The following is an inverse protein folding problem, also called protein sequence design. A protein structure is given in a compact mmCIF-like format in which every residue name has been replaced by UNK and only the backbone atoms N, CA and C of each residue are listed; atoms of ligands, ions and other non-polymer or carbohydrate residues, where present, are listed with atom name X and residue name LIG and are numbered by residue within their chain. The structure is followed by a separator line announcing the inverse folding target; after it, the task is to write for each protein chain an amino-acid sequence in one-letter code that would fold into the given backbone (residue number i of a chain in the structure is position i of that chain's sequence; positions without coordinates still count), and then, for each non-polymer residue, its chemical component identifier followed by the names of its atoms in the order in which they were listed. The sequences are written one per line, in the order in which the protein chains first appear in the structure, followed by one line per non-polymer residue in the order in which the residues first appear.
data_IF_839684502234
#
_entry.id   IF_839684502234
#
_cell.length_a   1.000
_cell.length_b   1.000
_cell.length_c   1.000
_cell.angle_alpha   90.00
_cell.angle_beta   90.00
_cell.angle_gamma   90.00
#
_symmetry.space_group_name_H-M   'P 1'
#
loop_
_entity.id
_entity.type
_entity.pdbx_description
1 polymer ?
#
# COMPACT_ATOMS: atom_id res chain seq x y z
N UNK A 1 -20.30 -54.31 24.44
CA UNK A 1 -19.81 -53.40 23.82
C UNK A 1 -20.35 -51.97 23.30
N UNK A 2 -19.79 -51.07 24.47
CA UNK A 2 -20.40 -50.10 24.43
C UNK A 2 -19.59 -48.90 25.05
N UNK A 3 -18.84 -48.58 25.41
CA UNK A 3 -17.98 -47.53 25.98
C UNK A 3 -16.89 -46.71 25.05
N UNK A 4 -17.28 -47.50 23.86
CA UNK A 4 -16.88 -46.42 22.93
C UNK A 4 -17.08 -45.28 22.26
N UNK A 5 -18.54 -44.84 22.06
CA UNK A 5 -19.37 -44.08 21.68
C UNK A 5 -19.59 -42.74 22.62
N UNK A 6 -19.38 -42.61 23.44
CA UNK A 6 -19.96 -41.25 24.04
C UNK A 6 -18.42 -40.57 23.79
N UNK A 7 -17.14 -40.73 24.04
CA UNK A 7 -15.82 -39.51 23.63
C UNK A 7 -15.85 -39.89 21.78
N UNK A 8 -16.50 -40.96 21.40
CA UNK A 8 -16.66 -40.34 20.04
C UNK A 8 -17.49 -39.04 19.19
N UNK A 9 -18.73 -39.71 20.42
CA UNK A 9 -19.68 -38.18 20.09
C UNK A 9 -19.24 -36.82 20.35
N UNK A 10 -18.28 -37.24 21.46
CA UNK A 10 -17.98 -35.50 21.81
C UNK A 10 -16.98 -35.04 20.86
N UNK A 11 -16.27 -35.87 20.16
CA UNK A 11 -15.06 -35.84 19.49
C UNK A 11 -15.88 -35.32 17.89
N UNK A 12 -17.11 -35.72 17.61
CA UNK A 12 -17.66 -35.39 15.92
C UNK A 12 -18.66 -34.09 16.83
N UNK A 13 -18.84 -33.73 17.89
CA UNK A 13 -19.64 -32.23 18.18
C UNK A 13 -18.29 -31.34 18.09
N UNK A 14 -17.51 -31.57 18.75
CA UNK A 14 -16.39 -30.79 18.58
C UNK A 14 -15.76 -30.38 16.95
N UNK A 15 -15.56 -31.35 16.25
CA UNK A 15 -15.31 -31.10 14.92
C UNK A 15 -16.56 -30.70 14.09
N UNK A 16 -17.78 -30.60 14.28
CA UNK A 16 -18.88 -29.90 13.88
C UNK A 16 -18.95 -28.53 14.30
N UNK A 17 -18.14 -28.24 15.34
CA UNK A 17 -18.56 -26.98 15.69
C UNK A 17 -17.05 -25.76 15.30
N UNK A 18 -15.75 -26.50 15.39
CA UNK A 18 -14.72 -26.24 14.49
C UNK A 18 -15.08 -25.65 13.44
N UNK A 19 -15.48 -27.17 12.14
CA UNK A 19 -15.83 -26.93 11.31
C UNK A 19 -16.96 -26.02 10.20
N UNK A 20 -18.25 -25.81 11.69
CA UNK A 20 -19.12 -24.60 11.56
C UNK A 20 -18.31 -23.36 11.84
N UNK A 21 -17.36 -22.80 12.66
CA UNK A 21 -16.74 -22.12 12.89
C UNK A 21 -15.80 -21.75 11.83
N UNK A 22 -15.28 -22.40 11.22
CA UNK A 22 -14.30 -22.15 10.06
C UNK A 22 -15.08 -22.20 8.52
N UNK A 23 -16.40 -22.11 8.81
CA UNK A 23 -17.20 -22.22 7.42
C UNK A 23 -17.47 -21.04 7.31
N UNK A 24 -17.89 -20.11 8.74
CA UNK A 24 -18.49 -19.54 9.05
C UNK A 24 -17.59 -18.25 8.76
N UNK A 25 -16.69 -18.15 9.13
CA UNK A 25 -15.22 -17.55 9.08
C UNK A 25 -14.75 -17.54 7.49
N UNK A 26 -14.84 -18.67 6.51
CA UNK A 26 -14.21 -18.23 5.20
C UNK A 26 -15.38 -17.41 4.39
N UNK A 27 -16.84 -17.22 4.87
CA UNK A 27 -17.81 -17.00 4.23
C UNK A 27 -18.01 -15.49 4.47
N UNK A 28 -17.28 -15.28 5.82
CA UNK A 28 -17.19 -13.78 6.44
C UNK A 28 -15.66 -13.14 5.96
N UNK A 29 -15.14 -13.74 5.73
CA UNK A 29 -13.99 -13.21 5.18
C UNK A 29 -14.06 -12.56 4.16
N UNK A 30 -13.66 -10.97 3.98
CA UNK A 30 -13.57 -9.64 2.97
C UNK A 30 -12.79 -10.47 1.67
N UNK A 31 -13.53 -10.17 0.81
CA UNK A 31 -12.83 -10.03 -0.63
C UNK A 31 -11.84 -9.69 -1.00
N UNK A 32 -10.59 -10.47 -0.94
CA UNK A 32 -9.04 -9.91 -1.71
C UNK A 32 -8.72 -9.78 -2.92
N UNK A 33 -8.29 -8.35 -3.37
CA UNK A 33 -7.78 -7.84 -4.29
C UNK A 33 -6.40 -8.25 -4.46
N UNK A 34 -5.51 -9.05 -6.17
CA UNK A 34 -4.17 -8.60 -5.44
C UNK A 34 -3.72 -7.61 -6.68
N UNK A 35 -3.02 -6.54 -5.71
CA UNK A 35 -2.34 -5.71 -5.94
C UNK A 35 -0.66 -5.62 -6.49
N UNK A 36 -0.02 -5.10 -7.28
CA UNK A 36 1.56 -5.30 -7.81
C UNK A 36 2.20 -4.05 -7.28
N UNK A 37 3.01 -4.02 -6.32
CA UNK A 37 3.59 -3.36 -5.71
C UNK A 37 4.91 -3.41 -6.34
N UNK A 38 5.57 -1.77 -6.29
CA UNK A 38 7.15 -1.73 -6.93
C UNK A 38 8.16 -1.00 -6.24
N UNK A 39 8.80 -1.87 -5.64
CA UNK A 39 10.13 -1.22 -4.74
C UNK A 39 11.34 -1.38 -5.26
N UNK A 40 12.18 -0.61 -5.26
CA UNK A 40 13.78 -0.54 -5.22
C UNK A 40 14.70 -1.77 -4.97
N UNK A 41 15.52 -2.28 -5.57
CA UNK A 41 16.24 -3.01 -5.39
C UNK A 41 17.11 -2.59 -4.99
N UNK A 42 18.35 -3.19 -3.96
CA UNK A 42 19.76 -3.15 -3.69
C UNK A 42 20.52 -2.67 -4.91
N UNK A 43 20.51 -3.19 -6.10
CA UNK A 43 21.28 -2.60 -7.59
C UNK A 43 20.96 -1.51 -8.19
N UNK A 44 19.83 -0.83 -7.58
CA UNK A 44 19.47 0.03 -8.66
C UNK A 44 18.42 -0.90 -9.16
N UNK A 45 17.89 -1.63 -9.02
CA UNK A 45 16.77 -2.40 -10.16
C UNK A 45 15.16 -1.69 -9.62
N UNK A 46 14.30 -2.28 -9.69
CA UNK A 46 13.38 -2.09 -9.27
C UNK A 46 11.90 -3.61 -9.53
N UNK A 47 12.05 -4.09 -8.12
CA UNK A 47 11.43 -5.15 -7.79
C UNK A 47 9.94 -5.16 -7.80
N UNK A 48 9.09 -6.36 -7.98
CA UNK A 48 7.78 -6.27 -8.01
C UNK A 48 7.31 -7.43 -6.96
N UNK A 49 6.22 -7.05 -6.05
CA UNK A 49 5.60 -7.93 -4.66
C UNK A 49 4.92 -7.58 -4.84
N UNK A 50 3.85 -9.03 -4.69
CA UNK A 50 2.27 -9.10 -4.97
C UNK A 50 2.00 -9.23 -3.91
N UNK A 51 0.89 -8.15 -3.20
CA UNK A 51 -0.01 -8.39 -1.97
C UNK A 51 -1.20 -8.70 -2.14
N UNK A 52 -2.05 -9.10 -1.45
CA UNK A 52 -3.94 -9.40 -1.38
C UNK A 52 -4.22 -8.14 -0.46
N UNK A 53 -5.10 -7.35 -1.08
CA UNK A 53 -5.40 -6.61 0.07
C UNK A 53 -7.01 -6.54 0.34
N UNK A 54 -8.07 -5.97 1.15
CA UNK A 54 -9.18 -6.26 0.88
C UNK A 54 -9.59 -5.57 -0.26
N UNK A 55 -10.93 -6.07 -0.67
CA UNK A 55 -11.53 -5.46 -1.63
C UNK A 55 -12.27 -3.79 -1.54
N UNK A 56 -11.58 -2.81 -1.67
CA UNK A 56 -12.05 -1.45 -0.67
C UNK A 56 -12.77 -0.87 -1.94
N UNK A 57 -13.43 0.40 -1.83
CA UNK A 57 -13.46 1.24 -2.56
C UNK A 57 -12.43 2.13 -3.30
N UNK A 58 -11.85 2.23 -4.55
CA UNK A 58 -10.76 2.88 -5.37
C UNK A 58 -9.91 3.49 -3.95
N UNK A 59 -11.00 4.89 -3.74
CA UNK A 59 -10.46 6.02 -2.78
C UNK A 59 -9.40 5.51 -1.71
N UNK A 60 -10.14 4.59 -1.47
CA UNK A 60 -9.95 3.91 -0.09
C UNK A 60 -8.90 2.82 -0.02
N UNK A 61 -8.77 2.13 -1.02
CA UNK A 61 -7.63 1.38 -1.33
C UNK A 61 -6.23 2.44 -1.66
N UNK A 62 -6.68 3.42 -2.17
CA UNK A 62 -5.24 4.59 -2.72
C UNK A 62 -4.81 5.31 -1.41
N UNK A 63 -5.65 5.32 -0.21
CA UNK A 63 -4.43 5.86 1.47
C UNK A 63 -4.43 3.96 1.80
N UNK A 64 -4.92 3.05 1.91
CA UNK A 64 -4.73 2.00 2.12
C UNK A 64 -3.05 1.35 1.76
N UNK A 65 -3.49 1.74 0.43
CA UNK A 65 -1.91 1.33 -0.44
C UNK A 65 -1.10 2.06 0.18
N UNK A 66 -0.66 3.65 0.53
CA UNK A 66 -0.27 4.58 0.64
C UNK A 66 0.76 3.64 2.16
N UNK A 67 -0.55 3.21 2.68
CA UNK A 67 0.13 2.86 4.41
C UNK A 67 1.08 1.45 4.03
N UNK A 68 0.42 0.50 3.24
CA UNK A 68 1.44 -0.97 2.77
C UNK A 68 2.75 -0.35 2.27
N UNK A 69 2.99 0.93 1.70
CA UNK A 69 4.08 1.48 0.78
C UNK A 69 4.75 2.00 1.88
N UNK A 70 4.36 2.68 2.99
CA UNK A 70 4.82 2.66 4.12
C UNK A 70 5.64 1.57 4.90
N UNK A 71 4.94 1.09 5.14
CA UNK A 71 5.29 -0.47 5.95
C UNK A 71 6.40 -0.79 5.43
N UNK A 72 6.88 -0.63 4.19
CA UNK A 72 7.82 -1.32 3.43
C UNK A 72 7.61 -2.55 2.56
N UNK A 73 8.66 -2.91 1.89
CA UNK A 73 8.39 -4.67 1.48
C UNK A 73 8.82 -5.81 2.52
N UNK A 74 7.75 -6.60 2.09
CA UNK A 74 7.84 -8.26 3.00
C UNK A 74 9.65 -8.41 2.61
N UNK A 75 9.76 -9.05 1.40
CA UNK A 75 11.05 -8.97 0.84
C UNK A 75 12.29 -8.32 1.08
N UNK A 76 13.25 -8.66 1.99
CA UNK A 76 14.17 -8.24 2.52
C UNK A 76 15.14 -7.47 1.25
N UNK A 77 15.38 -8.10 -0.37
CA UNK A 77 15.77 -8.07 -0.87
C UNK A 77 15.60 -6.36 -1.66
N UNK A 78 14.14 -6.17 -1.41
CA UNK A 78 13.81 -4.76 -1.45
C UNK A 78 14.49 -3.37 -0.46
N UNK A 79 14.37 -2.40 -1.15
CA UNK A 79 14.44 -0.94 -0.18
C UNK A 79 13.45 -0.86 0.41
N UNK A 80 13.30 -0.12 1.58
CA UNK A 80 11.92 0.68 2.39
C UNK A 80 12.06 1.89 1.74
N UNK A 81 10.71 2.49 1.40
CA UNK A 81 10.43 4.01 1.32
C UNK A 81 10.67 4.94 2.47
N UNK A 82 10.32 4.39 3.38
CA UNK A 82 10.24 5.03 4.68
C UNK A 82 10.85 3.88 5.41
N UNK A 83 11.31 4.66 7.41
CA UNK A 83 10.91 4.28 8.48
C UNK A 83 9.58 3.78 8.28
N UNK A 84 9.42 2.11 9.08
CA UNK A 84 8.74 1.62 9.17
C UNK A 84 7.49 2.39 10.17
N UNK A 85 7.59 2.80 10.90
CA UNK A 85 7.06 3.56 12.03
C UNK A 85 6.15 4.85 11.76
N UNK A 86 6.87 5.52 10.35
CA UNK A 86 6.57 6.65 9.67
C UNK A 86 5.04 6.92 9.12
N UNK A 87 3.99 7.46 9.77
CA UNK A 87 2.81 7.73 9.41
C UNK A 87 3.14 8.82 8.60
N UNK A 88 2.17 8.85 7.39
CA UNK A 88 1.64 10.15 6.43
C UNK A 88 0.84 11.11 7.79
N UNK A 89 1.13 12.75 7.45
CA UNK A 89 0.69 13.52 8.48
C UNK A 89 -0.51 13.75 8.08
N UNK A 90 -0.95 13.79 6.54
CA UNK A 90 -2.37 13.87 6.20
C UNK A 90 -2.45 12.61 4.56
N UNK A 91 -3.35 11.95 4.55
CA UNK A 91 -3.08 11.45 3.50
C UNK A 91 -4.88 10.41 2.97
N UNK A 92 -5.56 11.18 1.63
CA UNK A 92 -6.81 11.31 1.61
C UNK A 92 -7.19 11.64 0.20
N UNK A 93 -8.08 11.66 -0.80
CA UNK A 93 -8.84 11.41 -1.56
C UNK A 93 -9.73 12.54 -1.76
N UNK A 94 -9.27 13.22 -3.06
CA UNK A 94 -10.07 14.41 -3.31
C UNK A 94 -10.24 15.02 -4.89
N UNK A 95 -11.85 14.64 -5.89
CA UNK A 95 -11.98 14.64 -7.44
C UNK A 95 -10.78 13.71 -8.03
N UNK A 96 -10.78 12.44 -7.80
CA UNK A 96 -9.98 11.60 -8.37
C UNK A 96 -8.06 11.96 -8.04
N UNK A 97 -7.95 12.61 -7.55
CA UNK A 97 -6.49 13.01 -6.97
C UNK A 97 -6.26 12.85 -5.79
N UNK A 98 -5.19 12.12 -5.25
CA UNK A 98 -4.46 11.71 -3.62
C UNK A 98 -3.53 12.62 -3.66
N UNK A 99 -3.80 13.11 -2.24
CA UNK A 99 -3.19 13.96 -1.61
C UNK A 99 -2.63 13.23 -0.35
N UNK A 100 -1.13 13.34 -0.22
CA UNK A 100 -0.26 12.22 0.47
C UNK A 100 1.14 14.13 1.09
N UNK A 101 0.69 13.92 2.78
CA UNK A 101 1.36 14.92 3.58
C UNK A 101 2.70 13.89 4.23
N UNK A 102 3.64 13.84 3.89
CA UNK A 102 4.20 13.39 4.68
C UNK A 102 5.62 14.13 5.69
N UNK A 103 5.71 13.59 7.27
CA UNK A 103 6.78 14.31 8.16
C UNK A 103 8.49 14.37 7.32
N UNK A 104 8.80 15.62 7.44
CA UNK A 104 10.43 15.53 7.33
C UNK A 104 11.37 14.09 6.93
N UNK A 105 10.62 13.51 7.94
CA UNK A 105 11.79 12.36 8.23
C UNK A 105 11.71 11.13 7.04
N UNK A 106 10.97 11.81 5.75
CA UNK A 106 10.78 10.94 4.75
C UNK A 106 12.36 11.10 3.93
N UNK A 107 12.84 12.13 4.35
CA UNK A 107 14.20 12.33 3.64
C UNK A 107 15.28 11.79 4.50
N UNK A 108 15.05 11.29 5.20
CA UNK A 108 16.38 11.39 6.24
C UNK A 108 16.27 10.04 6.92
N UNK A 109 15.70 8.85 6.25
CA UNK A 109 15.24 7.49 6.79
C UNK A 109 16.31 6.63 7.47
N UNK A 110 15.97 6.09 8.99
CA UNK A 110 17.00 5.11 9.49
C UNK A 110 17.78 3.94 8.83
N UNK A 111 16.79 3.65 7.73
CA UNK A 111 16.50 2.82 6.90
C UNK A 111 17.12 2.75 5.83
N UNK A 112 18.08 1.34 4.84
CA UNK A 112 18.53 1.60 3.67
C UNK A 112 17.32 1.70 3.13
N UNK A 113 16.94 2.81 2.29
CA UNK A 113 15.93 3.49 1.65
C UNK A 113 17.04 3.85 0.05
N UNK A 114 15.86 4.14 -1.17
CA UNK A 114 16.67 4.51 -2.17
C UNK A 114 16.54 6.63 -1.62
N UNK A 115 17.04 6.87 -2.78
CA UNK A 115 17.29 9.02 -2.93
C UNK A 115 15.26 9.23 -2.74
N UNK A 116 14.79 10.13 -2.37
CA UNK A 116 13.74 10.58 -2.45
C UNK A 116 12.91 10.37 -4.13
N UNK A 117 13.32 11.24 -5.10
CA UNK A 117 12.86 11.22 -6.52
C UNK A 117 12.65 9.66 -6.49
N UNK A 118 13.66 8.91 -6.39
CA UNK A 118 13.08 7.99 -6.66
C UNK A 118 12.17 6.28 -5.81
N UNK A 119 12.17 7.49 -4.45
CA UNK A 119 11.06 7.13 -3.76
C UNK A 119 9.32 7.41 -4.22
N UNK A 120 9.51 8.88 -4.82
CA UNK A 120 8.63 9.42 -5.08
C UNK A 120 8.08 8.97 -6.78
N UNK A 121 9.47 8.58 -7.58
CA UNK A 121 9.26 7.98 -8.85
C UNK A 121 7.70 6.45 -8.87
N UNK A 122 8.52 5.49 -7.71
CA UNK A 122 8.11 4.35 -7.62
C UNK A 122 6.76 3.91 -6.82
N UNK A 123 6.57 5.70 -5.67
CA UNK A 123 5.22 5.62 -5.03
C UNK A 123 4.17 5.93 -6.49
N UNK A 124 4.36 7.09 -6.86
CA UNK A 124 3.69 7.44 -8.10
C UNK A 124 3.12 6.17 -9.25
N UNK A 125 3.90 5.27 -9.35
CA UNK A 125 4.21 4.21 -10.18
C UNK A 125 3.28 3.11 -9.60
N UNK A 126 3.20 3.34 -7.97
CA UNK A 126 2.32 2.60 -7.50
C UNK A 126 0.49 2.87 -7.87
N UNK A 127 0.76 3.97 -7.35
CA UNK A 127 -0.63 4.61 -7.64
C UNK A 127 -1.29 4.22 -8.99
N UNK A 128 -0.53 4.37 -9.74
CA UNK A 128 -1.22 4.65 -11.22
C UNK A 128 -1.02 3.10 -11.63
N UNK A 129 -0.43 2.15 -11.04
CA UNK A 129 -1.14 0.77 -11.41
C UNK A 129 -1.66 0.18 -10.80
N UNK A 130 -2.07 0.78 -9.57
CA UNK A 130 -3.08 -0.22 -8.42
C UNK A 130 -4.98 0.60 -8.38
N UNK A 131 -4.35 1.85 -8.73
CA UNK A 131 -5.81 2.86 -8.81
C UNK A 131 -5.63 3.65 -10.02
N UNK A 132 -6.41 3.06 -11.03
CA UNK A 132 -7.04 3.79 -12.29
C UNK A 132 -8.22 5.41 -12.21
N UNK A 133 -8.66 5.04 -11.44
CA UNK A 133 -9.56 6.18 -11.17
C UNK A 133 -8.56 7.45 -10.22
N UNK A 134 -7.16 7.20 -10.14
CA UNK A 134 -6.59 8.48 -9.80
C UNK A 134 -5.85 8.80 -10.40
N UNK A 135 -6.31 10.39 -10.50
CA UNK A 135 -5.67 10.85 -12.22
C UNK A 135 -3.91 11.40 -11.83
N UNK A 136 -4.21 11.68 -10.44
CA UNK A 136 -3.04 12.97 -9.85
C UNK A 136 -2.77 12.35 -8.58
N UNK A 137 -0.93 12.56 -8.49
CA UNK A 137 -0.76 12.53 -6.91
C UNK A 137 0.14 13.93 -6.50
N UNK A 138 -0.14 14.50 -5.79
CA UNK A 138 -0.04 15.89 -4.68
C UNK A 138 0.89 14.94 -3.48
N UNK A 139 2.16 15.21 -3.77
CA UNK A 139 2.76 14.81 -2.14
C UNK A 139 3.53 15.79 -2.05
N UNK A 140 3.67 16.14 -0.79
CA UNK A 140 3.47 17.47 0.26
C UNK A 140 4.91 16.41 1.16
N UNK A 141 5.81 17.10 2.09
CA UNK A 141 6.82 17.27 3.26
C UNK A 141 6.62 18.34 4.38
N UNK A 142 6.07 18.17 5.40
CA UNK A 142 5.36 19.07 6.54
C UNK A 142 4.56 20.12 5.72
N UNK A 143 3.27 19.68 4.93
CA UNK A 143 2.68 21.04 4.02
C UNK A 143 3.30 21.52 2.65
N UNK A 144 4.33 21.65 2.82
CA UNK A 144 5.37 22.10 1.45
C UNK A 144 5.08 21.35 0.36
N UNK A 145 4.68 21.60 -0.85
CA UNK A 145 4.18 20.46 -1.67
C UNK A 145 5.62 20.31 -2.74
N UNK A 146 5.47 18.78 -2.80
CA UNK A 146 7.06 18.60 -3.58
C UNK A 146 7.06 18.30 -5.26
N UNK A 147 8.15 18.34 -6.00
CA UNK A 147 8.06 18.63 -7.51
C UNK A 147 6.73 18.91 -8.30
N UNK A 148 6.42 20.17 -7.60
CA UNK A 148 5.27 21.05 -8.82
C UNK A 148 5.72 21.17 -9.87
N UNK A 149 4.90 20.51 -10.99
CA UNK A 149 5.37 21.40 -12.39
C UNK A 149 5.05 22.28 -12.81
N UNK A 150 6.25 23.59 -12.66
CA UNK A 150 5.86 24.56 -12.81
C UNK A 150 5.22 24.78 -14.21
N UNK A 151 4.10 24.65 -14.56
CA UNK A 151 3.55 25.15 -15.82
C UNK A 151 3.75 26.24 -16.99
N UNK A 152 4.37 27.28 -16.28
CA UNK A 152 4.58 28.53 -16.37
C UNK A 152 5.93 28.78 -17.11
N UNK A 153 6.17 28.23 -17.94
CA UNK A 153 7.13 28.76 -18.84
C UNK A 153 7.59 27.99 -19.94
N UNK A 154 6.53 28.21 -20.90
CA UNK A 154 7.20 27.82 -22.42
C UNK A 154 5.73 28.61 -23.33
N UNK A 155 5.88 29.85 -22.91
CA UNK A 155 4.66 31.10 -23.73
C UNK A 155 5.24 32.44 -24.03
N UNK A 156 6.87 32.72 -24.00
CA UNK A 156 7.00 34.26 -24.21
C UNK A 156 8.66 33.60 -24.82
N UNK A 157 8.71 33.27 -25.87
CA UNK A 157 9.95 33.39 -27.15
C UNK A 157 9.63 33.56 -28.40
N UNK A 158 8.65 34.25 -28.92
CA UNK A 158 8.24 34.55 -30.15
C UNK A 158 8.02 36.07 -30.51
N UNK A 159 9.11 37.13 -30.22
CA UNK A 159 9.48 37.71 -31.29
C UNK A 159 10.64 38.42 -30.84
N UNK A 160 11.58 38.29 -32.18
CA UNK A 160 12.24 39.54 -32.65
C UNK A 160 12.72 38.93 -34.19
#
# INVERSE_FOLDING_TARGET
MSFFTKPRLICWLLLSVIAGVLSLSYMMSPKQERMLLYFSQSDGGTGIEERYLPQLYESELAVSLVNELLLGPADHRFLRFADPELLPRSCFVRNNALYVDLPAQVLTPNVKAPDFYTVYTLFRKNIAVNCKSITTVYFYIDGVPVYVKNSHISADNKKS
#
